data_IF_402834159135
#
_entry.id   IF_402834159135
#
_cell.length_a   1.000
_cell.length_b   1.000
_cell.length_c   1.000
_cell.angle_alpha   90.00
_cell.angle_beta   90.00
_cell.angle_gamma   90.00
#
_symmetry.space_group_name_H-M   'P 1'
#
loop_
_entity.id
_entity.type
_entity.pdbx_description
1 polymer ?
#
# COMPACT_ATOMS: atom_id res chain seq x y z
N UNK A 1 -0.30 -8.28 -3.90
CA UNK A 1 0.66 -7.63 -3.70
C UNK A 1 0.43 -6.25 -5.03
N UNK A 2 0.98 -5.45 -4.95
CA UNK A 2 1.34 -4.12 -6.05
C UNK A 2 2.35 -3.88 -6.31
N UNK A 3 3.00 -4.35 -7.48
CA UNK A 3 4.66 -4.01 -7.82
C UNK A 3 4.40 -2.69 -8.29
N UNK A 4 5.04 -1.53 -7.96
CA UNK A 4 4.84 0.19 -8.80
C UNK A 4 6.45 0.11 -9.86
N UNK A 5 5.75 1.14 -10.79
CA UNK A 5 6.80 1.70 -11.59
C UNK A 5 7.96 2.23 -10.53
N UNK A 6 9.47 2.64 -11.56
CA UNK A 6 10.42 3.07 -10.57
C UNK A 6 10.12 3.93 -10.15
N UNK A 7 9.41 5.53 -10.81
CA UNK A 7 8.86 6.75 -10.75
C UNK A 7 7.86 6.73 -9.57
N UNK A 8 7.93 5.64 -9.25
CA UNK A 8 6.87 5.71 -7.74
C UNK A 8 7.71 4.77 -6.93
N UNK A 9 7.65 5.79 -5.41
CA UNK A 9 8.54 5.34 -4.17
C UNK A 9 7.09 4.45 -3.32
N UNK A 10 7.35 3.47 -3.05
CA UNK A 10 6.22 2.59 -2.71
C UNK A 10 6.62 2.56 -0.94
N UNK A 11 7.91 2.84 -0.64
CA UNK A 11 7.86 3.15 0.80
C UNK A 11 7.90 4.39 1.40
N UNK A 12 7.77 5.34 0.40
CA UNK A 12 6.90 6.80 0.65
C UNK A 12 5.28 6.31 0.97
N UNK A 13 4.96 6.06 -0.34
CA UNK A 13 3.11 5.97 -0.23
C UNK A 13 3.33 4.86 1.17
N UNK A 14 3.62 3.80 2.14
CA UNK A 14 3.48 3.22 2.81
C UNK A 14 3.66 3.92 3.92
N UNK A 15 4.54 5.22 4.25
CA UNK A 15 5.40 5.78 5.42
C UNK A 15 3.58 6.48 5.41
N UNK A 16 3.23 6.90 4.37
CA UNK A 16 1.78 8.07 4.69
C UNK A 16 0.81 7.58 4.94
N UNK A 17 0.41 5.79 4.40
CA UNK A 17 -0.65 5.33 4.59
C UNK A 17 -0.21 5.02 6.05
N UNK A 18 0.93 4.61 6.74
CA UNK A 18 0.69 4.31 8.36
C UNK A 18 0.45 5.57 8.94
N UNK A 19 1.28 6.94 8.67
CA UNK A 19 0.94 7.79 8.97
C UNK A 19 -0.93 8.54 9.18
N UNK A 20 -1.66 7.89 8.36
CA UNK A 20 -3.02 7.62 8.44
C UNK A 20 -3.81 6.41 9.26
N UNK A 21 -2.79 5.59 9.70
CA UNK A 21 -3.53 4.35 10.56
C UNK A 21 -3.62 3.32 9.43
N UNK A 22 -3.04 3.15 8.11
CA UNK A 22 -3.35 2.06 7.27
C UNK A 22 -1.86 1.17 7.03
N UNK A 23 -2.36 0.42 8.17
CA UNK A 23 -0.45 -0.06 8.55
C UNK A 23 -0.50 -1.13 8.20
N UNK A 24 1.01 -1.93 7.92
CA UNK A 24 1.59 -3.35 7.64
C UNK A 24 1.12 -3.50 5.94
N UNK A 25 0.99 -2.84 4.76
CA UNK A 25 1.31 -2.70 3.52
C UNK A 25 2.50 -2.81 2.92
N UNK A 26 3.54 -2.84 4.02
CA UNK A 26 4.73 -2.90 3.41
C UNK A 26 5.35 -4.02 2.54
N UNK A 27 6.27 -3.99 2.00
CA UNK A 27 6.29 -5.68 1.35
C UNK A 27 7.22 -6.43 2.06
N UNK A 28 7.47 -7.83 2.15
CA UNK A 28 8.17 -8.52 3.05
C UNK A 28 9.20 -8.39 2.70
N UNK A 29 10.03 -8.24 4.09
CA UNK A 29 11.15 -7.44 4.30
C UNK A 29 12.36 -7.84 2.99
N UNK A 30 12.74 -9.60 2.57
CA UNK A 30 13.50 -9.90 2.35
C UNK A 30 13.56 -9.71 0.72
N UNK A 31 12.50 -9.25 0.33
CA UNK A 31 12.21 -9.26 -0.71
C UNK A 31 12.75 -8.35 -1.99
N UNK A 32 13.20 -7.07 -1.22
CA UNK A 32 13.76 -6.21 -2.02
C UNK A 32 12.93 -5.48 -3.09
N UNK A 33 11.72 -5.84 -3.33
CA UNK A 33 11.20 -4.78 -4.42
C UNK A 33 10.08 -3.63 -4.29
N UNK A 34 10.08 -2.95 -5.16
CA UNK A 34 9.17 -1.88 -5.13
C UNK A 34 8.02 -2.23 -5.22
N UNK A 35 7.32 -2.22 -4.11
CA UNK A 35 6.17 -3.22 -3.95
C UNK A 35 5.10 -2.47 -2.86
N UNK A 36 4.03 -2.72 -2.68
CA UNK A 36 2.79 -3.04 -1.20
C UNK A 36 2.40 -4.25 -1.33
N UNK A 37 1.94 -4.72 -0.22
CA UNK A 37 1.82 -6.04 0.22
C UNK A 37 0.06 -5.73 0.94
N UNK A 38 -0.71 -6.70 0.11
CA UNK A 38 -2.26 -6.25 1.17
C UNK A 38 -2.60 -7.65 1.78
N UNK A 39 -3.09 -7.98 2.79
CA UNK A 39 -3.64 -8.68 3.08
C UNK A 39 -5.38 -9.24 3.09
N UNK A 40 -5.55 -10.26 2.45
CA UNK A 40 -7.24 -10.11 2.38
C UNK A 40 -7.42 -11.44 2.50
N UNK A 41 -7.37 -11.62 3.82
CA UNK A 41 -7.94 -12.94 4.78
C UNK A 41 -9.50 -13.25 4.57
N UNK A 42 -10.19 -14.20 4.92
CA UNK A 42 -11.94 -14.04 5.07
C UNK A 42 -12.55 -12.53 5.75
N UNK A 43 -12.11 -12.44 6.89
CA UNK A 43 -12.60 -11.48 7.60
C UNK A 43 -12.74 -9.90 6.94
N UNK A 44 -11.36 -9.84 6.02
CA UNK A 44 -11.15 -8.04 5.53
C UNK A 44 -12.41 -8.13 4.75
N UNK A 45 -13.67 -7.17 4.48
CA UNK A 45 -14.41 -5.99 4.23
C UNK A 45 -13.51 -6.13 2.73
N UNK A 46 -14.44 -6.83 2.01
CA UNK A 46 -14.17 -6.01 -0.07
C UNK A 46 -14.24 -5.29 -0.05
N UNK A 47 -14.82 -3.94 0.56
CA UNK A 47 -14.98 -2.66 0.57
C UNK A 47 -13.93 -2.00 1.48
N UNK A 48 -13.27 -2.36 2.31
CA UNK A 48 -11.93 -1.69 2.93
C UNK A 48 -10.84 -1.64 1.94
N UNK A 49 -10.31 -2.65 1.04
CA UNK A 49 -9.58 -3.27 -0.12
C UNK A 49 -9.76 -1.51 -1.05
N UNK A 50 -11.15 -1.67 -1.46
CA UNK A 50 -11.45 -0.76 -2.29
C UNK A 50 -11.34 0.84 -1.50
N UNK A 51 -11.38 0.56 -0.37
CA UNK A 51 -11.03 2.13 0.29
C UNK A 51 -9.61 2.22 0.02
N UNK A 52 -9.06 1.12 0.44
CA UNK A 52 -7.47 1.22 -0.11
C UNK A 52 -6.60 1.48 -0.99
N UNK A 53 -7.18 0.68 -1.71
CA UNK A 53 -6.61 1.51 -3.75
C UNK A 53 -6.94 2.78 -3.60
N UNK A 54 -8.64 3.39 -3.60
CA UNK A 54 -8.45 5.37 -3.28
C UNK A 54 -7.41 5.79 -2.70
N UNK A 55 -7.44 5.54 -1.13
CA UNK A 55 -6.18 5.77 -0.72
C UNK A 55 -5.19 5.85 -0.89
N UNK A 56 -4.72 4.54 -1.73
CA UNK A 56 -3.31 4.92 -2.71
C UNK A 56 -3.35 5.55 -3.50
N UNK A 57 -4.14 5.47 -4.21
CA UNK A 57 -4.47 6.42 -5.98
C UNK A 57 -4.31 7.79 -4.89
N UNK A 58 -4.85 8.06 -4.39
CA UNK A 58 -4.51 10.15 -3.64
C UNK A 58 -3.59 10.24 -3.31
N UNK A 59 -3.01 8.85 -2.37
CA UNK A 59 -1.40 9.36 -2.07
C UNK A 59 -0.16 9.48 -2.47
N UNK A 60 -0.26 8.98 -4.15
CA UNK A 60 0.49 8.67 -5.56
C UNK A 60 0.37 10.07 -5.91
N UNK A 61 -0.85 10.73 -5.62
CA UNK A 61 -0.94 11.60 -6.55
C UNK A 61 -0.75 12.71 -5.82
N UNK A 62 -0.29 13.19 -4.58
CA UNK A 62 0.45 14.02 -3.43
C UNK A 62 1.88 14.18 -2.85
N UNK A 63 2.54 13.06 -3.73
CA UNK A 63 3.95 12.68 -3.45
C UNK A 63 4.41 13.53 -4.91
#
# INVERSE_FOLDING_TARGET
>A
TIDFDESIDAAAVASVLRANGIVDTEPYRKLGRNQLRVAMFPVVNPGDVEALTACIDWTIAQL
#
